data_IF_947458645759
#
_entry.id   IF_947458645759
#
_cell.length_a   1.000
_cell.length_b   1.000
_cell.length_c   1.000
_cell.angle_alpha   90.00
_cell.angle_beta   90.00
_cell.angle_gamma   90.00
#
_symmetry.space_group_name_H-M   'P 1'
#
loop_
_entity.id
_entity.type
_entity.pdbx_description
1 polymer ?
#
# COMPACT_ATOMS: atom_id res chain seq x y z
N UNK A 1 2.48 9.49 11.28
CA UNK A 1 1.36 9.59 10.44
C UNK A 1 0.80 8.62 10.99
N UNK A 2 -0.96 8.62 10.64
CA UNK A 2 -1.53 7.92 11.26
C UNK A 2 -1.89 6.64 10.11
N UNK A 3 -2.40 5.64 10.33
CA UNK A 3 -2.99 4.48 9.00
C UNK A 3 -4.34 4.68 8.93
N UNK A 4 -4.74 5.17 7.78
CA UNK A 4 -6.88 4.90 7.21
C UNK A 4 -6.82 3.90 6.64
N UNK A 5 -7.25 2.88 6.98
CA UNK A 5 -7.71 1.81 5.90
C UNK A 5 -9.09 1.93 5.36
N UNK A 6 -8.94 1.87 4.27
CA UNK A 6 -10.58 1.30 3.50
C UNK A 6 -11.26 -0.20 3.91
N UNK A 7 -12.87 -0.45 4.16
CA UNK A 7 -12.93 -1.25 4.26
C UNK A 7 -12.39 -2.56 3.87
N UNK A 8 -12.40 -2.78 2.13
CA UNK A 8 -11.57 -3.36 1.66
C UNK A 8 -10.03 -3.63 1.71
N UNK A 9 -9.10 -2.48 2.37
CA UNK A 9 -7.78 -2.87 2.25
C UNK A 9 -7.51 -3.29 3.76
N UNK A 10 -8.66 -3.06 4.97
CA UNK A 10 -8.65 -3.77 5.96
C UNK A 10 -8.66 -5.25 5.90
N UNK A 11 -9.91 -5.48 4.66
CA UNK A 11 -10.38 -7.28 5.00
C UNK A 11 -9.13 -7.41 4.27
N UNK A 12 -8.42 -7.10 2.90
CA UNK A 12 -7.21 -7.66 2.12
C UNK A 12 -5.97 -7.69 3.33
N UNK A 13 -5.47 -6.76 3.94
CA UNK A 13 -4.52 -6.89 5.17
C UNK A 13 -4.56 -8.29 6.12
N UNK A 14 -5.97 -8.52 6.57
CA UNK A 14 -6.33 -9.42 7.66
C UNK A 14 -6.26 -10.47 7.38
N UNK A 15 -6.89 -10.60 5.71
CA UNK A 15 -6.39 -12.02 5.03
C UNK A 15 -4.79 -12.37 4.69
N UNK A 16 -3.93 -11.48 4.13
CA UNK A 16 -2.62 -11.87 4.26
C UNK A 16 -1.92 -12.20 5.62
N UNK A 17 -2.85 -11.93 6.85
CA UNK A 17 -2.48 -12.22 8.39
C UNK A 17 -2.90 -14.53 8.03
N UNK A 18 -3.68 -14.42 7.10
CA UNK A 18 -4.42 -16.00 7.68
C UNK A 18 -3.49 -16.77 6.35
N UNK A 19 -3.02 -15.88 5.47
CA UNK A 19 -3.02 -16.88 4.21
C UNK A 19 -1.09 -16.77 3.84
N UNK A 20 -0.37 -15.77 4.07
CA UNK A 20 0.94 -15.25 3.68
C UNK A 20 1.80 -14.32 4.80
N UNK A 21 2.59 -14.73 5.35
CA UNK A 21 3.21 -14.23 6.97
C UNK A 21 4.61 -13.10 5.99
N UNK A 22 4.93 -13.62 4.98
CA UNK A 22 6.00 -13.13 3.82
C UNK A 22 5.19 -11.85 3.40
N UNK A 23 4.22 -11.87 2.91
CA UNK A 23 3.93 -10.75 2.15
C UNK A 23 3.03 -10.00 3.17
N UNK A 24 2.64 -10.24 4.31
CA UNK A 24 2.20 -9.34 5.13
C UNK A 24 3.46 -8.75 5.71
N UNK A 25 4.76 -9.01 6.22
CA UNK A 25 5.91 -8.87 6.22
C UNK A 25 6.17 -7.26 5.12
N UNK A 26 6.16 -7.43 3.86
CA UNK A 26 6.47 -7.18 3.19
C UNK A 26 5.46 -5.89 2.76
N UNK A 27 4.22 -5.66 3.17
CA UNK A 27 3.05 -4.73 3.27
C UNK A 27 3.30 -3.92 4.61
N UNK A 28 3.91 -4.61 5.86
CA UNK A 28 4.76 -3.82 6.54
C UNK A 28 5.54 -2.52 6.37
N UNK A 29 7.00 -3.39 5.86
CA UNK A 29 7.67 -2.90 5.64
C UNK A 29 7.60 -1.46 4.73
N UNK A 30 6.62 -1.98 3.49
CA UNK A 30 6.17 -0.77 2.56
C UNK A 30 5.48 0.36 3.20
N UNK A 31 5.26 0.27 4.68
CA UNK A 31 3.75 1.10 5.16
C UNK A 31 4.88 1.96 6.35
N UNK A 32 5.51 1.53 6.54
CA UNK A 32 6.91 2.16 7.78
C UNK A 32 7.72 3.04 6.22
N UNK A 33 8.39 1.99 5.05
CA UNK A 33 8.57 3.36 4.44
C UNK A 33 8.40 4.01 3.24
N UNK A 34 6.80 4.80 3.61
CA UNK A 34 6.05 5.96 3.29
C UNK A 34 5.98 6.70 4.36
N UNK A 35 6.10 5.97 5.36
CA UNK A 35 5.82 6.78 6.87
C UNK A 35 7.25 7.93 6.44
N UNK A 36 8.17 6.99 6.30
CA UNK A 36 9.87 7.89 6.30
C UNK A 36 9.73 8.65 4.80
N UNK A 37 9.32 8.30 4.08
CA UNK A 37 9.88 9.03 2.78
C UNK A 37 8.71 9.37 1.95
N UNK A 38 7.67 9.32 2.20
CA UNK A 38 6.28 10.25 1.62
C UNK A 38 5.97 9.66 0.45
N UNK A 39 5.19 10.09 -0.60
CA UNK A 39 4.61 8.94 -1.28
C UNK A 39 5.24 8.87 -2.81
N UNK A 40 5.84 9.13 -3.23
CA UNK A 40 6.84 9.03 -4.41
C UNK A 40 8.48 8.25 -4.20
N UNK A 41 8.89 8.21 -3.15
CA UNK A 41 10.14 8.20 -2.70
C UNK A 41 10.28 6.97 -1.91
N UNK A 42 11.30 6.33 -2.38
CA UNK A 42 11.39 4.82 -0.91
C UNK A 42 11.16 3.27 -2.37
N UNK A 43 10.83 2.54 -1.37
CA UNK A 43 11.40 0.82 -1.92
C UNK A 43 9.92 0.69 -2.64
N UNK A 44 9.83 -0.45 -3.77
CA UNK A 44 8.43 -0.81 -4.38
C UNK A 44 8.48 -0.17 -5.25
N UNK A 45 9.34 0.43 -6.13
CA UNK A 45 8.41 1.18 -7.09
C UNK A 45 7.93 2.49 -7.10
N UNK A 46 7.61 3.46 -6.14
CA UNK A 46 6.23 4.29 -6.17
C UNK A 46 5.77 4.54 -7.42
N UNK A 47 4.70 4.34 -8.04
CA UNK A 47 4.21 5.03 -8.83
C UNK A 47 2.96 6.28 -8.87
N UNK A 48 2.95 7.57 -9.68
CA UNK A 48 1.56 7.92 -9.32
C UNK A 48 0.36 7.29 -10.20
N UNK A 49 -0.43 7.07 -9.85
CA UNK A 49 -1.78 6.72 -10.98
C UNK A 49 -2.05 7.87 -11.33
N UNK A 50 -2.53 7.09 -13.12
CA UNK A 50 -2.65 8.44 -14.15
C UNK A 50 -4.39 8.99 -13.81
N UNK A 51 -5.31 8.45 -13.39
CA UNK A 51 -6.58 8.13 -13.69
C UNK A 51 -7.28 8.20 -12.23
N UNK A 52 -6.79 8.25 -11.46
CA UNK A 52 -6.65 8.67 -9.84
C UNK A 52 -5.65 9.21 -8.65
N UNK A 53 -6.47 9.85 -8.00
CA UNK A 53 -5.55 10.23 -7.01
C UNK A 53 -4.76 9.26 -6.12
N UNK A 54 -3.80 8.82 -6.59
CA UNK A 54 -3.58 7.96 -5.35
C UNK A 54 -2.10 7.43 -6.36
N UNK A 55 -1.18 6.18 -5.17
CA UNK A 55 0.07 5.66 -5.40
C UNK A 55 -0.16 4.50 -5.61
N UNK A 56 0.92 3.59 -6.25
CA UNK A 56 1.15 2.31 -5.75
C UNK A 56 2.46 2.22 -5.79
N UNK A 57 2.42 0.90 -4.61
CA UNK A 57 4.12 0.27 -4.47
C UNK A 57 4.13 -0.41 -4.59
N UNK A 58 5.06 -1.74 -5.21
CA UNK A 58 4.54 -3.55 -5.11
C UNK A 58 5.10 -4.29 -4.33
N UNK A 59 4.33 -5.01 -3.41
CA UNK A 59 4.71 -5.66 -2.63
C UNK A 59 5.16 -7.33 -3.46
N UNK A 60 4.11 -7.04 -4.66
CA UNK A 60 5.19 -8.76 -5.50
C UNK A 60 5.00 -8.76 -6.59
N UNK A 61 5.08 -9.67 -7.51
CA UNK A 61 4.72 -9.50 -9.18
C UNK A 61 3.88 -9.58 -9.01
N UNK A 62 2.65 -9.87 -8.44
CA UNK A 62 0.98 -10.18 -8.55
C UNK A 62 0.32 -9.03 -7.89
N UNK A 63 1.01 -8.54 -6.40
CA UNK A 63 0.20 -7.75 -6.00
C UNK A 63 0.67 -6.47 -5.43
N UNK A 64 -0.21 -5.42 -4.93
CA UNK A 64 0.56 -3.82 -5.09
C UNK A 64 -0.36 -3.13 -3.95
N UNK A 65 0.30 -2.18 -3.01
CA UNK A 65 -0.46 -1.40 -2.37
C UNK A 65 -0.73 -0.06 -3.19
N UNK A 66 -2.41 0.20 -2.86
CA UNK A 66 -2.11 1.40 -3.34
C UNK A 66 -2.59 2.03 -2.09
N UNK A 67 -2.35 3.42 -2.06
CA UNK A 67 -2.38 4.33 -0.92
C UNK A 67 -2.21 6.12 -1.42
N UNK A 68 -2.65 6.91 -0.75
CA UNK A 68 -2.49 8.31 -0.68
C UNK A 68 -2.24 9.10 0.80
N UNK A 69 -1.03 10.31 0.57
CA UNK A 69 -0.79 10.73 2.12
C UNK A 69 -1.46 11.88 1.91
N UNK A 70 -2.46 12.67 2.93
CA UNK A 70 -3.07 13.17 3.44
C UNK A 70 -2.68 13.75 4.84
N UNK A 71 -2.09 14.78 4.64
CA UNK A 71 -1.74 15.51 5.69
C UNK A 71 -0.29 14.87 6.47
N UNK A 72 -1.03 14.41 7.83
CA UNK A 72 -0.38 13.40 8.33
C UNK A 72 -1.56 11.71 8.80
N UNK A 73 -1.90 11.40 7.22
CA UNK A 73 -2.00 10.56 7.16
C UNK A 73 -2.01 9.84 5.80
N UNK A 74 -1.63 8.58 6.26
CA UNK A 74 -1.33 7.35 5.25
C UNK A 74 -2.80 6.73 4.91
N UNK A 75 -3.69 6.98 3.62
CA UNK A 75 -4.88 6.28 3.24
C UNK A 75 -4.56 5.17 2.81
N UNK A 76 -5.21 4.06 2.81
CA UNK A 76 -4.68 2.47 2.22
C UNK A 76 -5.81 2.39 1.66
N UNK A 77 -6.14 2.19 0.19
CA UNK A 77 -7.00 1.61 -0.43
C UNK A 77 -7.29 0.46 -0.59
N UNK A 78 -6.06 -0.44 -1.00
CA UNK A 78 -5.74 -1.60 -1.42
C UNK A 78 -4.64 -1.92 -0.80
N UNK A 79 -4.48 -3.47 -1.03
CA UNK A 79 -3.35 -4.02 -0.56
C UNK A 79 -3.40 -5.46 -1.31
N UNK A 80 -4.25 -5.81 -2.28
CA UNK A 80 -4.23 -7.36 -3.00
C UNK A 80 -4.76 -7.44 -4.45
N UNK A 81 -3.64 -7.89 -5.08
CA UNK A 81 -4.25 -7.85 -6.57
C UNK A 81 -3.14 -6.88 -7.39
N UNK A 82 -3.41 -6.43 -8.18
CA UNK A 82 -2.56 -5.82 -9.57
C UNK A 82 -3.62 -4.30 -10.18
N UNK A 83 -3.15 -3.35 -9.83
CA UNK A 83 -4.08 -2.19 -10.08
C UNK A 83 -3.11 -1.74 -11.34
N UNK A 84 -4.21 -1.67 -12.55
CA UNK A 84 -3.99 -1.34 -13.43
C UNK A 84 -5.11 0.01 -14.01
N UNK A 85 -3.97 1.12 -14.68
CA UNK A 85 -4.10 2.35 -14.37
C UNK A 85 -4.69 2.93 -15.79
#
# INVERSE_FOLDING_TARGET
>A
MNLIWSDISWDEYLAWQQQDKKTLKKINELLKDIKRNGSIEGIGKPEKLKYRDAYSRRIDSANRIVYNVDGDNILVYSCKGHYED
#
